data_IF_645387567201
#
_entry.id   IF_645387567201
#
_cell.length_a   1.000
_cell.length_b   1.000
_cell.length_c   1.000
_cell.angle_alpha   90.00
_cell.angle_beta   90.00
_cell.angle_gamma   90.00
#
_symmetry.space_group_name_H-M   'P 1'
#
loop_
_entity.id
_entity.type
_entity.pdbx_description
1 polymer ?
#
# COMPACT_ATOMS: atom_id res chain seq x y z
N UNK A 1 17.63 24.11 82.89
CA UNK A 1 17.20 24.78 81.62
C UNK A 1 17.42 23.44 80.25
N UNK A 2 15.85 23.25 80.20
CA UNK A 2 15.58 22.39 78.93
C UNK A 2 15.65 22.39 77.50
N UNK A 3 16.74 22.51 76.87
CA UNK A 3 17.08 22.26 75.22
C UNK A 3 15.40 21.94 74.63
N UNK A 4 14.77 22.33 73.64
CA UNK A 4 13.80 21.42 72.86
C UNK A 4 14.46 21.12 71.63
N UNK A 5 14.50 20.39 71.31
CA UNK A 5 15.02 19.67 69.73
C UNK A 5 13.49 20.39 69.25
N UNK A 6 13.65 21.45 67.79
CA UNK A 6 12.51 21.60 66.55
C UNK A 6 12.75 20.63 65.98
N UNK A 7 11.74 19.56 65.57
CA UNK A 7 11.89 18.76 64.39
C UNK A 7 10.96 19.56 63.47
N UNK A 8 11.86 19.89 62.53
CA UNK A 8 11.18 21.05 60.96
C UNK A 8 10.80 19.69 60.12
N UNK A 9 9.42 19.78 60.48
CA UNK A 9 8.53 18.15 59.41
C UNK A 9 8.80 19.20 58.01
N UNK A 10 9.55 18.84 57.08
CA UNK A 10 8.98 19.32 55.57
C UNK A 10 7.87 18.49 54.98
N UNK A 11 6.23 19.20 54.77
CA UNK A 11 5.68 18.68 54.04
C UNK A 11 5.87 18.96 52.60
N UNK A 12 6.11 17.28 52.11
CA UNK A 12 6.26 16.63 50.70
C UNK A 12 4.65 17.06 50.19
N UNK A 13 3.88 17.83 49.41
CA UNK A 13 2.89 18.54 48.95
C UNK A 13 3.03 18.25 47.90
N UNK A 14 3.15 16.25 47.35
CA UNK A 14 3.07 15.73 46.25
C UNK A 14 1.90 16.23 45.53
N UNK A 15 2.21 17.28 44.18
CA UNK A 15 1.16 16.87 43.65
C UNK A 15 0.96 15.59 42.77
N UNK A 16 -0.39 15.30 43.43
CA UNK A 16 -1.50 13.77 42.92
C UNK A 16 -1.89 14.63 41.61
N UNK A 17 -1.67 14.25 40.16
CA UNK A 17 -2.14 14.64 39.17
C UNK A 17 -2.88 13.40 39.08
N UNK A 18 -4.40 14.08 39.59
CA UNK A 18 -5.50 12.79 39.37
C UNK A 18 -5.82 12.99 37.92
N UNK A 19 -5.34 11.78 37.02
CA UNK A 19 -5.73 10.80 35.94
C UNK A 19 -6.71 11.13 36.54
N UNK A 20 -8.16 12.12 35.71
CA UNK A 20 -9.42 11.89 35.37
C UNK A 20 -9.57 10.34 34.67
N UNK A 21 -10.04 9.67 34.94
CA UNK A 21 -10.67 8.06 34.63
C UNK A 21 -11.18 8.68 32.81
N UNK A 22 -10.24 8.56 31.82
CA UNK A 22 -10.70 8.81 30.43
C UNK A 22 -11.67 7.47 29.94
N UNK A 23 -13.45 7.66 31.17
CA UNK A 23 -14.25 7.11 30.36
C UNK A 23 -15.55 8.24 30.03
N UNK A 24 -14.77 8.79 28.59
CA UNK A 24 -15.88 8.90 27.49
C UNK A 24 -15.79 8.18 26.48
N UNK A 25 -16.48 6.44 26.86
CA UNK A 25 -17.08 5.58 25.89
C UNK A 25 -16.94 6.19 24.21
N UNK A 26 -16.41 5.22 23.82
CA UNK A 26 -16.17 5.72 21.85
C UNK A 26 -17.50 5.75 21.58
N UNK A 27 -18.30 6.67 21.14
CA UNK A 27 -19.91 6.40 20.46
C UNK A 27 -19.12 6.02 19.22
N UNK A 28 -19.30 5.03 18.66
CA UNK A 28 -19.28 4.19 17.19
C UNK A 28 -20.58 4.46 16.62
N UNK A 29 -20.53 4.97 15.66
CA UNK A 29 -21.60 4.76 14.85
C UNK A 29 -22.79 3.67 13.98
N UNK A 30 -23.68 3.91 13.89
CA UNK A 30 -24.82 2.57 13.84
C UNK A 30 -24.68 1.92 12.73
N UNK A 31 -24.61 0.40 12.80
CA UNK A 31 -24.44 -0.25 11.70
C UNK A 31 -25.81 -1.32 11.56
N UNK A 32 -26.32 -0.82 10.90
CA UNK A 32 -27.88 -1.51 10.22
C UNK A 32 -27.11 -3.27 10.25
N UNK A 33 -28.49 -3.95 11.14
CA UNK A 33 -28.32 -5.27 11.07
C UNK A 33 -29.37 -5.55 10.29
N UNK A 34 -29.17 -6.41 9.33
CA UNK A 34 -29.81 -6.92 8.36
C UNK A 34 -30.81 -8.69 8.86
N UNK A 35 -31.60 -8.55 9.57
CA UNK A 35 -32.04 -10.02 9.86
C UNK A 35 -32.39 -10.69 9.26
N UNK A 36 -32.59 -10.70 7.46
CA UNK A 36 -33.16 -11.41 6.62
C UNK A 36 -32.23 -12.21 6.28
N UNK A 37 -31.13 -12.01 6.49
CA UNK A 37 -29.43 -12.85 5.61
C UNK A 37 -29.15 -14.00 6.53
N UNK A 38 -29.64 -15.02 6.04
CA UNK A 38 -29.25 -16.45 6.54
C UNK A 38 -28.68 -17.35 5.74
N UNK A 39 -27.71 -17.71 5.63
CA UNK A 39 -27.10 -18.69 4.65
C UNK A 39 -27.07 -19.83 5.53
N UNK A 40 -27.25 -21.47 4.36
CA UNK A 40 -27.44 -22.81 4.94
C UNK A 40 -26.53 -23.27 4.76
N UNK A 41 -25.01 -23.91 5.97
CA UNK A 41 -23.99 -24.94 5.74
C UNK A 41 -24.05 -25.97 6.19
N UNK A 42 -25.06 -27.07 5.50
CA UNK A 42 -25.10 -28.27 5.29
C UNK A 42 -26.06 -28.45 6.53
N UNK A 43 -27.06 -27.53 6.73
CA UNK A 43 -28.68 -27.70 7.27
C UNK A 43 -28.26 -27.26 8.56
N UNK A 44 -27.09 -26.46 9.19
CA UNK A 44 -26.94 -25.48 9.86
C UNK A 44 -27.15 -23.72 9.40
N UNK A 45 -28.02 -23.08 9.83
CA UNK A 45 -28.26 -22.13 9.47
C UNK A 45 -26.92 -20.92 10.21
N UNK A 46 -26.66 -20.26 9.51
CA UNK A 46 -25.66 -19.25 10.08
C UNK A 46 -26.14 -17.69 9.44
N UNK A 47 -26.29 -16.40 10.44
CA UNK A 47 -27.22 -15.49 10.32
C UNK A 47 -25.93 -14.28 9.63
N UNK A 48 -25.88 -13.29 8.50
CA UNK A 48 -24.82 -12.64 8.25
C UNK A 48 -25.81 -11.53 8.54
N UNK A 49 -25.75 -10.70 9.51
CA UNK A 49 -26.54 -9.20 9.30
C UNK A 49 -25.84 -8.12 8.72
N UNK A 50 -24.58 -8.53 8.41
CA UNK A 50 -23.81 -7.27 7.71
C UNK A 50 -23.52 -7.42 6.40
N UNK A 51 -23.97 -8.71 5.35
CA UNK A 51 -24.05 -9.01 4.31
C UNK A 51 -23.91 -7.76 3.18
N UNK A 52 -24.40 -6.91 4.21
CA UNK A 52 -25.20 -5.08 2.78
C UNK A 52 -23.70 -4.67 2.66
N UNK A 53 -22.77 -4.87 3.75
CA UNK A 53 -21.14 -4.13 3.58
C UNK A 53 -20.11 -4.85 2.43
N UNK A 54 -20.25 -5.84 1.78
CA UNK A 54 -19.83 -6.63 0.82
C UNK A 54 -19.98 -5.84 -0.26
N UNK A 55 -21.17 -5.48 -0.67
CA UNK A 55 -21.51 -4.30 -1.34
C UNK A 55 -20.45 -2.99 -1.46
N UNK A 56 -18.85 -3.50 -2.47
CA UNK A 56 -18.01 -1.65 -2.01
C UNK A 56 -18.26 -0.65 -3.06
N UNK A 57 -19.72 -1.00 -4.04
CA UNK A 57 -20.09 0.15 -4.83
C UNK A 57 -21.48 0.77 -4.01
N UNK A 58 -22.01 -0.03 -3.57
CA UNK A 58 -22.88 0.82 -2.84
C UNK A 58 -22.92 2.15 -1.92
N UNK A 59 -23.66 3.22 -1.76
CA UNK A 59 -23.53 4.59 -1.36
C UNK A 59 -24.18 4.30 0.38
N UNK A 60 -24.40 3.49 1.03
CA UNK A 60 -24.78 2.62 2.33
C UNK A 60 -23.19 2.27 2.77
N UNK A 61 -22.19 1.40 1.90
CA UNK A 61 -21.14 1.07 2.80
C UNK A 61 -20.29 2.08 2.13
N UNK A 62 -20.10 2.98 1.34
CA UNK A 62 -19.51 3.86 1.23
C UNK A 62 -19.47 5.05 2.11
N UNK A 63 -20.98 5.74 2.67
CA UNK A 63 -20.96 6.08 4.08
C UNK A 63 -20.53 5.97 5.38
N UNK A 64 -20.88 4.44 5.28
CA UNK A 64 -20.51 3.43 6.65
C UNK A 64 -18.99 3.72 6.47
N UNK A 65 -18.25 3.70 5.76
CA UNK A 65 -16.49 4.17 5.88
C UNK A 65 -16.47 5.16 6.29
N UNK A 66 -16.81 6.33 5.61
CA UNK A 66 -16.37 7.87 5.95
C UNK A 66 -16.46 7.64 7.68
N UNK A 67 -18.05 7.34 7.88
CA UNK A 67 -18.20 7.54 9.57
C UNK A 67 -17.29 6.76 10.30
N UNK A 68 -16.98 5.37 10.30
CA UNK A 68 -15.70 4.96 10.67
C UNK A 68 -14.64 5.54 10.97
N UNK A 69 -13.80 5.89 9.81
CA UNK A 69 -13.34 7.10 9.49
C UNK A 69 -13.20 8.29 10.19
N UNK A 70 -14.14 8.75 10.75
CA UNK A 70 -14.44 9.63 11.38
C UNK A 70 -14.30 9.23 13.07
N UNK A 71 -14.80 8.70 13.37
CA UNK A 71 -14.53 8.09 14.54
C UNK A 71 -13.37 7.53 14.55
N UNK A 72 -12.41 7.01 14.23
CA UNK A 72 -11.04 6.77 14.60
C UNK A 72 -10.22 7.56 14.59
N UNK A 73 -10.46 8.67 13.06
CA UNK A 73 -9.35 9.55 13.11
C UNK A 73 -9.43 11.06 14.22
N UNK A 74 -10.95 10.87 14.61
CA UNK A 74 -11.42 11.42 15.82
C UNK A 74 -10.83 11.18 17.29
N UNK A 75 -10.19 9.99 16.85
CA UNK A 75 -9.66 9.43 18.44
C UNK A 75 -8.47 9.46 18.45
N UNK A 76 -7.67 8.96 17.00
CA UNK A 76 -6.50 9.06 17.01
C UNK A 76 -5.58 10.66 16.61
N UNK A 77 -6.20 11.49 16.75
CA UNK A 77 -5.81 13.04 16.37
C UNK A 77 -5.88 13.76 18.15
N UNK A 78 -6.60 12.96 19.03
CA UNK A 78 -6.41 13.31 20.42
C UNK A 78 -5.41 12.84 20.98
N UNK A 79 -4.25 11.96 20.15
CA UNK A 79 -2.94 11.39 20.91
C UNK A 79 -1.86 12.23 20.66
N UNK A 80 -1.15 13.21 22.01
CA UNK A 80 -0.78 13.91 22.18
C UNK A 80 0.71 14.34 21.48
N UNK A 81 0.97 12.67 21.21
CA UNK A 81 2.34 12.24 20.57
C UNK A 81 2.60 11.66 19.54
N UNK A 82 1.35 11.01 18.79
CA UNK A 82 0.52 11.01 17.19
C UNK A 82 1.93 11.31 16.41
N UNK A 83 2.24 13.16 16.23
CA UNK A 83 2.50 13.69 15.20
C UNK A 83 4.34 13.60 15.84
N UNK A 84 4.44 13.34 17.00
CA UNK A 84 6.36 13.18 17.11
C UNK A 84 6.34 11.69 17.22
N UNK A 85 5.73 11.03 16.76
CA UNK A 85 5.91 9.62 16.11
C UNK A 85 5.84 9.49 14.70
N UNK A 86 5.15 10.16 14.18
CA UNK A 86 5.36 10.22 12.53
C UNK A 86 6.71 11.53 12.28
N UNK A 87 6.74 12.63 13.05
CA UNK A 87 8.32 12.76 12.47
C UNK A 87 9.20 11.87 12.72
N UNK A 88 9.48 11.07 14.01
CA UNK A 88 10.30 10.49 14.45
C UNK A 88 10.77 9.62 13.06
N UNK A 89 9.65 8.74 12.57
CA UNK A 89 9.73 7.68 11.90
C UNK A 89 10.03 8.34 10.59
N UNK A 90 9.89 9.64 10.32
CA UNK A 90 10.07 10.13 9.06
C UNK A 90 11.87 10.36 9.24
N UNK A 91 12.44 11.09 9.98
CA UNK A 91 13.57 11.62 10.13
C UNK A 91 14.43 9.99 10.16
N UNK A 92 13.76 9.04 11.09
CA UNK A 92 14.64 7.62 10.64
C UNK A 92 14.12 7.41 9.25
N UNK A 93 13.60 7.43 8.31
CA UNK A 93 13.38 7.02 6.86
C UNK A 93 13.78 7.75 5.94
N UNK A 94 14.38 8.96 5.95
CA UNK A 94 14.99 9.74 5.25
C UNK A 94 16.26 9.61 5.33
N UNK A 95 16.90 8.71 4.54
CA UNK A 95 18.44 8.41 4.02
C UNK A 95 17.85 7.51 2.84
N UNK A 96 19.17 7.81 1.87
CA UNK A 96 19.52 7.71 0.66
C UNK A 96 19.26 5.46 0.79
N UNK A 97 18.48 5.68 -0.39
CA UNK A 97 18.93 4.19 -0.53
C UNK A 97 18.69 3.36 -2.01
N UNK A 98 19.78 2.00 -1.66
CA UNK A 98 20.39 1.69 -3.18
C UNK A 98 19.43 0.07 -2.70
N UNK A 99 18.83 -0.20 -4.13
CA UNK A 99 18.93 -2.01 -4.43
C UNK A 99 20.70 -2.27 -4.60
N UNK A 100 20.80 -3.98 -4.47
CA UNK A 100 21.82 -4.12 -5.57
C UNK A 100 22.06 -4.28 -6.80
N UNK A 101 23.33 -4.14 -7.50
CA UNK A 101 22.73 -3.78 -8.94
C UNK A 101 22.50 -5.14 -9.92
N UNK A 102 22.35 -4.72 -11.50
CA UNK A 102 22.30 -5.85 -12.06
C UNK A 102 22.15 -5.61 -13.30
N UNK A 103 23.26 -6.44 -13.82
CA UNK A 103 23.56 -6.12 -15.49
C UNK A 103 22.52 -6.31 -16.55
N UNK A 104 22.14 -5.54 -17.42
CA UNK A 104 20.99 -5.96 -18.60
C UNK A 104 21.64 -5.68 -19.51
N UNK A 105 22.53 -6.37 -20.63
CA UNK A 105 22.53 -5.38 -21.80
C UNK A 105 24.51 -5.07 -21.46
N UNK A 106 24.56 -3.96 -21.80
CA UNK A 106 25.64 -2.63 -21.61
C UNK A 106 25.53 -2.02 -19.95
N UNK A 107 23.94 -2.39 -19.75
CA UNK A 107 23.99 -1.02 -18.69
C UNK A 107 23.72 -1.88 -17.28
N UNK A 108 24.37 -1.24 -16.58
CA UNK A 108 23.56 -1.76 -14.56
C UNK A 108 22.63 -1.16 -14.10
N UNK A 109 21.79 -1.76 -13.90
CA UNK A 109 20.47 -1.46 -13.40
C UNK A 109 19.96 -1.35 -12.03
N UNK A 110 19.75 -0.66 -10.86
CA UNK A 110 19.59 -0.53 -9.77
C UNK A 110 18.48 0.53 -9.56
N UNK A 111 17.92 0.17 -8.59
CA UNK A 111 16.87 0.60 -7.30
C UNK A 111 17.50 1.95 -7.00
N UNK A 112 17.23 3.18 -6.57
CA UNK A 112 17.65 4.61 -5.89
C UNK A 112 16.31 5.26 -5.14
N UNK A 113 16.36 5.22 -3.84
CA UNK A 113 15.20 6.41 -3.21
C UNK A 113 16.26 7.30 -2.37
N UNK A 114 16.01 8.47 -2.37
CA UNK A 114 16.73 9.80 -2.01
C UNK A 114 16.08 10.04 -0.33
N UNK A 115 15.41 9.11 -0.07
CA UNK A 115 15.00 9.12 1.44
C UNK A 115 13.54 9.10 1.38
N UNK A 116 12.75 10.01 1.07
CA UNK A 116 11.54 9.92 1.33
C UNK A 116 10.07 9.78 0.02
N UNK A 117 11.01 9.47 -1.35
CA UNK A 117 10.39 9.02 -2.35
C UNK A 117 9.35 8.23 -2.05
N UNK A 118 7.73 8.50 -2.60
CA UNK A 118 7.04 7.05 -2.70
C UNK A 118 7.47 6.12 -3.13
N UNK A 119 8.06 5.65 -4.31
CA UNK A 119 8.79 4.76 -5.21
C UNK A 119 10.04 5.00 -5.16
N UNK A 120 10.66 3.43 -5.24
CA UNK A 120 12.02 4.10 -5.62
C UNK A 120 12.18 3.75 -7.10
N UNK A 121 13.08 4.49 -7.24
CA UNK A 121 13.13 5.12 -8.87
C UNK A 121 14.25 4.37 -9.58
N UNK A 122 14.04 3.65 -10.37
CA UNK A 122 14.93 2.46 -11.66
C UNK A 122 15.66 3.25 -12.27
N UNK A 123 17.38 3.62 -11.83
CA UNK A 123 18.17 3.89 -12.45
C UNK A 123 19.02 3.15 -13.89
N UNK A 124 19.77 3.62 -14.54
CA UNK A 124 20.50 2.66 -15.28
C UNK A 124 21.83 3.43 -15.40
N UNK A 125 23.51 2.39 -15.41
CA UNK A 125 24.29 3.12 -16.02
C UNK A 125 25.07 2.67 -16.93
N UNK A 126 26.10 3.41 -17.70
CA UNK A 126 26.64 2.79 -19.05
C UNK A 126 28.46 3.20 -18.49
N UNK A 127 29.02 1.51 -18.57
CA UNK A 127 30.51 1.36 -17.69
C UNK A 127 30.64 2.38 -16.48
N UNK A 128 31.14 3.51 -16.93
CA UNK A 128 31.43 4.34 -15.33
C UNK A 128 31.10 5.49 -15.89
N UNK A 129 29.95 5.65 -16.62
CA UNK A 129 29.36 7.32 -16.94
C UNK A 129 28.47 7.86 -15.81
N UNK A 130 27.98 8.44 -15.76
CA UNK A 130 26.60 8.75 -14.10
C UNK A 130 26.01 7.79 -15.09
N UNK A 131 24.90 7.14 -13.21
CA UNK A 131 23.60 6.79 -13.29
C UNK A 131 22.56 8.01 -13.94
N UNK A 132 21.55 7.40 -14.86
CA UNK A 132 21.09 8.49 -15.27
C UNK A 132 19.13 7.32 -15.42
N UNK A 133 18.47 8.47 -14.72
CA UNK A 133 16.76 7.86 -14.68
C UNK A 133 16.74 7.09 -15.93
N UNK A 134 16.13 5.86 -15.25
CA UNK A 134 15.22 5.07 -16.71
C UNK A 134 13.79 4.46 -16.52
N UNK A 135 13.72 4.55 -15.34
CA UNK A 135 12.20 4.81 -14.99
C UNK A 135 11.86 5.30 -13.75
N UNK A 136 10.75 6.10 -13.55
CA UNK A 136 10.41 6.80 -12.52
C UNK A 136 8.89 6.46 -11.76
N UNK A 137 8.67 5.49 -11.43
CA UNK A 137 6.96 5.17 -10.49
C UNK A 137 6.64 6.31 -10.00
N UNK A 138 7.27 6.99 -9.91
CA UNK A 138 6.66 8.46 -8.99
C UNK A 138 5.67 9.41 -10.15
N UNK A 139 6.63 9.36 -11.17
CA UNK A 139 4.99 10.01 -12.34
C UNK A 139 4.43 9.42 -12.91
N UNK A 140 4.14 8.18 -12.35
CA UNK A 140 2.70 7.47 -12.96
C UNK A 140 1.14 7.68 -12.33
N UNK A 141 1.15 8.58 -11.43
CA UNK A 141 -0.09 9.16 -10.89
C UNK A 141 0.53 10.08 -10.06
N UNK A 142 -0.62 11.30 -9.97
CA UNK A 142 -0.18 12.58 -9.42
C UNK A 142 -0.19 12.45 -8.04
N UNK A 143 -1.06 11.03 -7.18
CA UNK A 143 -0.90 11.15 -5.58
C UNK A 143 0.34 9.79 -5.24
N UNK A 144 0.82 9.36 -6.18
CA UNK A 144 2.35 8.33 -5.90
C UNK A 144 1.51 7.05 -5.50
N UNK A 145 0.21 6.78 -5.78
CA UNK A 145 -0.67 5.10 -5.55
C UNK A 145 -0.48 4.27 -6.99
N UNK A 146 -0.10 4.68 -7.66
CA UNK A 146 0.51 3.72 -8.89
C UNK A 146 2.08 3.30 -8.54
N UNK A 147 2.01 2.36 -8.16
CA UNK A 147 3.28 1.67 -8.09
C UNK A 147 4.04 0.44 -9.21
N UNK A 148 5.29 0.40 -9.08
CA UNK A 148 5.63 -0.70 -10.06
C UNK A 148 6.03 -1.87 -9.07
N UNK A 149 5.29 -3.18 -10.16
CA UNK A 149 4.81 -4.40 -9.47
C UNK A 149 5.84 -5.21 -9.70
N UNK A 150 6.38 -5.28 -11.14
CA UNK A 150 7.63 -6.22 -11.38
C UNK A 150 8.09 -5.69 -12.96
N UNK A 151 9.62 -5.91 -12.80
CA UNK A 151 10.43 -5.94 -14.41
C UNK A 151 10.65 -7.20 -14.43
N UNK A 152 10.94 -7.43 -16.27
CA UNK A 152 11.26 -8.45 -16.58
C UNK A 152 12.12 -7.98 -18.02
N UNK A 153 13.33 -8.02 -17.96
CA UNK A 153 14.00 -7.53 -19.45
C UNK A 153 14.16 -9.00 -20.13
N UNK A 154 14.43 -8.54 -21.86
CA UNK A 154 14.93 -9.71 -22.65
C UNK A 154 16.57 -10.25 -21.98
N UNK A 155 16.30 -11.28 -22.98
CA UNK A 155 18.30 -12.14 -22.09
C UNK A 155 19.25 -10.92 -22.34
N UNK A 156 18.97 -10.16 -23.61
CA UNK A 156 20.17 -8.86 -24.53
C UNK A 156 19.52 -7.80 -23.43
N UNK A 157 18.66 -7.50 -22.80
CA UNK A 157 18.39 -6.13 -22.53
C UNK A 157 17.81 -5.47 -23.32
N UNK A 158 17.52 -5.33 -24.62
CA UNK A 158 16.99 -4.61 -25.33
C UNK A 158 15.18 -4.39 -25.16
N UNK A 159 14.80 -5.08 -24.35
CA UNK A 159 13.34 -4.89 -24.35
C UNK A 159 13.81 -5.07 -22.77
N UNK A 160 12.28 -3.76 -22.10
CA UNK A 160 11.82 -4.14 -20.38
C UNK A 160 10.44 -4.54 -21.21
N UNK A 161 9.68 -5.47 -20.36
CA UNK A 161 8.45 -5.31 -19.64
C UNK A 161 8.07 -5.03 -18.43
N UNK A 162 7.50 -4.03 -17.68
CA UNK A 162 7.13 -3.65 -16.60
C UNK A 162 5.73 -3.65 -16.44
N UNK A 163 5.65 -4.08 -15.00
CA UNK A 163 4.03 -4.16 -14.01
C UNK A 163 3.51 -3.34 -13.61
N UNK A 164 2.74 -2.17 -13.46
CA UNK A 164 1.62 -1.44 -12.75
C UNK A 164 0.83 -1.63 -11.81
N UNK A 165 0.74 -0.75 -10.43
CA UNK A 165 -0.28 -1.46 -9.45
C UNK A 165 -1.13 -0.04 -9.21
N UNK A 166 -2.25 0.04 -9.64
CA UNK A 166 -3.00 1.36 -9.59
C UNK A 166 -3.82 0.62 -8.08
N UNK A 167 -3.86 1.43 -6.90
CA UNK A 167 -4.56 1.93 -5.92
C UNK A 167 -4.21 0.68 -5.21
N UNK A 168 -2.92 0.39 -5.11
CA UNK A 168 -2.59 -1.32 -4.64
C UNK A 168 -3.27 -2.64 -4.58
N UNK A 169 -3.69 -1.99 -6.10
CA UNK A 169 -4.96 -3.33 -6.61
C UNK A 169 -4.00 -4.72 -6.98
N UNK A 170 -4.30 -5.95 -6.63
CA UNK A 170 -3.92 -7.22 -7.37
C UNK A 170 -3.59 -7.06 -9.15
N UNK A 171 -4.70 -6.39 -9.89
CA UNK A 171 -4.68 -6.10 -11.07
C UNK A 171 -3.23 -4.87 -11.29
N UNK A 172 -2.99 -5.93 -12.61
CA UNK A 172 -1.82 -5.32 -13.14
C UNK A 172 -2.07 -5.04 -14.23
N UNK A 173 -1.26 -3.88 -14.97
CA UNK A 173 -1.22 -3.65 -16.64
C UNK A 173 0.19 -3.94 -16.82
N UNK A 174 0.64 -4.51 -17.87
CA UNK A 174 1.89 -4.71 -18.41
C UNK A 174 2.10 -3.75 -19.50
N UNK A 175 2.89 -3.24 -19.60
CA UNK A 175 4.14 -2.33 -20.40
C UNK A 175 4.93 -2.49 -21.14
N UNK A 176 5.46 -2.39 -21.99
CA UNK A 176 6.51 -3.03 -22.92
C UNK A 176 7.29 -1.78 -23.56
N UNK A 177 8.54 -1.49 -23.52
CA UNK A 177 9.38 -0.65 -23.82
C UNK A 177 10.62 -1.35 -24.03
N UNK A 178 11.22 -0.13 -25.52
CA UNK A 178 12.32 -0.48 -25.54
C UNK A 178 13.58 -0.01 -24.82
N UNK A 179 14.59 -0.37 -24.31
CA UNK A 179 15.35 -0.29 -23.18
C UNK A 179 16.53 0.56 -23.61
N UNK A 180 16.52 0.99 -24.67
CA UNK A 180 18.16 1.66 -25.34
C UNK A 180 17.05 3.61 -25.36
N UNK A 181 15.40 3.17 -26.34
CA UNK A 181 15.32 4.51 -26.39
C UNK A 181 14.34 4.91 -25.41
N UNK A 182 13.91 4.26 -24.75
CA UNK A 182 12.47 4.39 -23.58
C UNK A 182 11.47 5.20 -24.14
N UNK A 183 11.17 3.97 -25.68
CA UNK A 183 9.81 4.29 -26.10
C UNK A 183 8.78 3.18 -25.67
N UNK A 184 7.47 3.36 -25.39
CA UNK A 184 6.58 2.57 -25.34
C UNK A 184 5.90 1.88 -26.64
N UNK A 185 6.58 0.75 -26.58
CA UNK A 185 6.31 -0.05 -27.87
C UNK A 185 5.01 -0.46 -28.52
N UNK A 186 4.38 -0.96 -27.74
CA UNK A 186 2.83 -1.26 -27.45
C UNK A 186 1.72 -1.26 -27.01
N UNK A 187 0.67 -1.95 -27.23
CA UNK A 187 -0.45 -1.55 -26.24
C UNK A 187 -0.31 -2.05 -25.00
N UNK A 188 -1.03 -1.30 -24.12
CA UNK A 188 -0.35 -1.90 -22.67
C UNK A 188 -1.48 -2.83 -22.61
N UNK A 189 -1.38 -4.07 -22.00
CA UNK A 189 -2.08 -4.97 -21.67
C UNK A 189 -2.47 -5.25 -20.24
N UNK A 190 -3.79 -5.32 -20.44
CA UNK A 190 -5.14 -5.04 -19.00
C UNK A 190 -4.97 -6.76 -18.53
N UNK A 191 -5.79 -6.82 -17.33
CA UNK A 191 -6.02 -7.97 -17.07
C UNK A 191 -5.94 -8.75 -16.55
N UNK A 192 -3.87 -8.07 -16.15
CA UNK A 192 -3.03 -9.34 -15.92
C UNK A 192 -3.11 -9.30 -14.30
N UNK A 193 -3.13 -10.83 -13.15
CA UNK A 193 -3.54 -10.93 -11.98
C UNK A 193 -2.63 -12.03 -11.09
N UNK A 194 -1.72 -11.66 -10.46
CA UNK A 194 -0.92 -12.74 -10.14
C UNK A 194 0.18 -13.48 -11.30
N UNK A 195 0.87 -12.66 -12.10
CA UNK A 195 1.56 -13.34 -13.02
C UNK A 195 2.67 -12.50 -12.32
N UNK A 196 4.12 -13.39 -13.20
CA UNK A 196 5.43 -12.66 -13.46
C UNK A 196 4.93 -12.43 -15.34
N UNK A 197 6.74 -12.32 -15.52
CA UNK A 197 6.86 -12.42 -16.98
C UNK A 197 8.11 -12.74 -17.99
N UNK A 198 7.95 -13.87 -18.53
CA UNK A 198 8.71 -15.03 -19.08
C UNK A 198 9.04 -14.82 -20.39
N UNK A 199 9.80 -13.63 -20.70
CA UNK A 199 10.63 -13.77 -22.30
C UNK A 199 11.01 -14.82 -23.13
N UNK A 200 10.13 -15.01 -24.33
CA UNK A 200 10.70 -16.49 -25.08
C UNK A 200 11.76 -15.33 -26.28
N UNK A 201 13.02 -15.29 -25.87
CA UNK A 201 13.59 -14.33 -26.57
C UNK A 201 12.99 -12.90 -26.54
N UNK A 202 13.10 -12.42 -27.79
CA UNK A 202 12.32 -11.09 -28.11
C UNK A 202 11.88 -11.03 -28.93
N UNK A 203 10.74 -12.28 -29.04
CA UNK A 203 9.11 -12.49 -29.78
C UNK A 203 8.19 -12.25 -29.27
N UNK A 204 8.51 -12.18 -27.89
CA UNK A 204 7.05 -12.21 -27.10
C UNK A 204 7.57 -12.48 -25.36
N UNK A 205 6.65 -12.75 -24.81
CA UNK A 205 6.78 -13.29 -23.57
C UNK A 205 5.40 -13.87 -22.85
N UNK A 206 5.56 -15.48 -21.76
CA UNK A 206 4.48 -15.73 -21.58
C UNK A 206 3.81 -14.91 -20.03
N UNK A 207 2.59 -15.09 -20.35
CA UNK A 207 1.97 -13.92 -18.76
C UNK A 207 0.68 -14.77 -18.47
N UNK A 208 0.53 -14.54 -17.30
CA UNK A 208 -0.93 -14.84 -16.97
C UNK A 208 -2.07 -14.16 -16.37
N UNK A 209 -3.13 -14.02 -16.76
CA UNK A 209 -4.22 -13.34 -16.68
C UNK A 209 -5.70 -14.21 -16.32
N UNK A 210 -6.83 -13.26 -15.81
CA UNK A 210 -8.19 -13.91 -15.18
C UNK A 210 -8.99 -12.97 -16.19
N UNK A 211 -9.86 -13.82 -16.39
CA UNK A 211 -11.32 -12.48 -16.97
C UNK A 211 -11.65 -11.65 -15.76
N UNK A 212 -12.26 -10.78 -16.31
CA UNK A 212 -13.00 -9.59 -15.05
C UNK A 212 -13.97 -10.38 -14.58
N UNK A 213 -14.36 -9.98 -13.31
CA UNK A 213 -15.30 -10.65 -12.57
C UNK A 213 -16.70 -9.96 -13.27
N UNK A 214 -17.55 -10.97 -13.91
CA UNK A 214 -19.00 -10.08 -14.77
C UNK A 214 -20.05 -9.59 -13.69
N UNK A 215 -19.81 -9.94 -12.48
CA UNK A 215 -20.64 -9.55 -11.33
C UNK A 215 -19.57 -8.98 -9.80
N UNK A 216 -19.87 -8.10 -8.98
CA UNK A 216 -19.20 -7.00 -8.33
C UNK A 216 -18.23 -5.99 -8.74
N UNK A 217 -17.06 -5.85 -8.04
CA UNK A 217 -15.99 -4.33 -8.51
C UNK A 217 -14.98 -5.45 -8.79
N UNK A 218 -13.80 -4.59 -9.61
CA UNK A 218 -12.66 -5.50 -9.81
C UNK A 218 -11.85 -5.87 -8.34
N UNK A 219 -12.31 -4.92 -7.41
CA UNK A 219 -11.28 -5.71 -5.69
C UNK A 219 -12.03 -6.87 -4.96
N UNK A 220 -13.58 -6.83 -5.87
CA UNK A 220 -14.60 -7.97 -4.34
C UNK A 220 -15.30 -9.09 -5.75
N UNK A 221 -15.06 -8.54 -6.83
CA UNK A 221 -15.41 -10.33 -7.86
C UNK A 221 -14.90 -11.13 -7.51
N UNK A 222 -15.31 -12.08 -7.69
CA UNK A 222 -14.76 -13.59 -7.41
C UNK A 222 -13.61 -13.66 -9.09
N UNK A 223 -12.27 -14.00 -9.12
CA UNK A 223 -11.73 -14.42 -10.15
C UNK A 223 -11.25 -16.22 -10.05
N UNK A 224 -11.90 -16.51 -11.35
CA UNK A 224 -11.67 -17.81 -11.09
C UNK A 224 -11.20 -18.39 -12.68
N UNK A 225 -10.27 -19.41 -12.90
CA UNK A 225 -10.44 -19.94 -13.95
C UNK A 225 -8.82 -19.15 -14.47
N UNK A 226 -7.57 -19.21 -13.34
CA UNK A 226 -6.36 -18.88 -14.01
C UNK A 226 -5.60 -19.11 -15.50
N UNK A 227 -5.72 -18.33 -16.46
CA UNK A 227 -5.46 -18.75 -17.92
C UNK A 227 -3.69 -18.17 -18.01
N UNK A 228 -3.18 -18.79 -19.21
CA UNK A 228 -1.98 -19.04 -18.97
C UNK A 228 -1.66 -18.45 -20.77
N UNK A 229 -0.97 -17.64 -21.24
CA UNK A 229 -0.83 -16.52 -22.46
C UNK A 229 0.58 -16.76 -23.33
#
# INVERSE_FOLDING_TARGET
MKRKLAFLAILAVGCQESKEPMEKGLSYRESRKDTTVVDDYFGTSVPDPYRWLEDDQSEETGKWVQAQNDVTFGFLDKIPFRNSIKDRLTELWDYEKYSAPSIKGDYTYFYKNDGLQNQSVMYRQLGTEEPTVFLDPNSFSKDGTTSLAGTSFTKDGSLLAFQISEGGSDWRKVIVMDAASMEILEDTLVDVKFSGISWKGNVGFYYSSYDKPKDGSELSGLTQFHKLF
#
